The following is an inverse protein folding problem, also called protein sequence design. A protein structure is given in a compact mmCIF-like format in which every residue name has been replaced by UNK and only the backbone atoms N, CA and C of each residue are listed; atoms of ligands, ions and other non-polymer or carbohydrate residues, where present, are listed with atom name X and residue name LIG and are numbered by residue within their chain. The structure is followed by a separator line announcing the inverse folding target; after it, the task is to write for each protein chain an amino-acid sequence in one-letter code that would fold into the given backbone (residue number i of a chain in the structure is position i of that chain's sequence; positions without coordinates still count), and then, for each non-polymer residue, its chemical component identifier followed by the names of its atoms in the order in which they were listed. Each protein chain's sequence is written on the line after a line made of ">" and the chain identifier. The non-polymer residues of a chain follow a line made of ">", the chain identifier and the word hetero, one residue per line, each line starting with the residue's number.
data_IF_447721977312
#
_entry.id   IF_447721977312
#
_cell.length_a   1.000
_cell.length_b   1.000
_cell.length_c   1.000
_cell.angle_alpha   90.00
_cell.angle_beta   90.00
_cell.angle_gamma   90.00
#
_symmetry.space_group_name_H-M   'P 1'
#
loop_
_entity.id
_entity.type
_entity.pdbx_description
1 polymer ?
#
# COMPACT_ATOMS: atom_id res chain seq x y z
N UNK A 1 12.51 -13.71 5.71
CA UNK A 1 11.25 -12.89 4.69
C UNK A 1 11.57 -12.13 5.18
N UNK A 2 11.15 -10.60 4.58
CA UNK A 2 11.14 -9.29 5.21
C UNK A 2 9.46 -8.97 5.59
N UNK A 3 9.22 -8.94 6.32
CA UNK A 3 7.46 -8.43 6.94
C UNK A 3 7.26 -6.68 7.38
N UNK A 4 6.92 -6.66 6.04
CA UNK A 4 6.34 -5.23 5.81
C UNK A 4 4.91 -5.22 6.17
N UNK A 5 4.33 -5.64 6.77
CA UNK A 5 3.34 -5.01 8.03
C UNK A 5 4.11 -4.83 9.43
N UNK A 6 5.43 -5.85 9.76
CA UNK A 6 6.09 -5.20 11.32
C UNK A 6 7.03 -4.05 10.70
N UNK A 7 6.73 -3.72 9.41
CA UNK A 7 7.95 -2.02 9.93
C UNK A 7 6.84 -1.00 9.38
N UNK A 8 5.96 -1.41 8.94
CA UNK A 8 5.01 -0.23 8.66
C UNK A 8 4.34 0.12 10.18
N UNK A 9 4.44 -1.04 10.85
CA UNK A 9 4.02 -1.10 12.22
C UNK A 9 4.85 -0.23 13.25
N UNK A 10 6.34 -0.21 12.42
CA UNK A 10 7.35 0.41 13.46
C UNK A 10 7.63 1.75 13.18
N UNK A 11 7.01 2.19 11.50
CA UNK A 11 7.17 3.34 11.54
C UNK A 11 6.03 4.42 12.22
N UNK A 12 4.72 3.71 12.59
CA UNK A 12 3.57 3.95 13.07
C UNK A 12 3.91 4.52 14.89
N UNK A 13 4.69 3.25 15.12
CA UNK A 13 5.53 3.76 16.86
C UNK A 13 6.46 4.70 16.58
N UNK A 14 7.24 5.09 15.52
CA UNK A 14 8.62 5.92 15.90
C UNK A 14 7.52 7.14 15.35
N UNK A 15 6.66 7.47 14.30
CA UNK A 15 5.94 8.91 14.35
C UNK A 15 4.68 9.23 14.87
N UNK A 16 4.15 8.19 15.87
CA UNK A 16 3.05 8.26 16.78
C UNK A 16 1.91 8.53 15.66
N UNK A 17 0.79 9.46 16.43
CA UNK A 17 0.02 9.05 15.48
C UNK A 17 -0.61 10.41 14.62
N UNK A 18 0.39 11.24 13.87
CA UNK A 18 1.02 11.65 12.79
C UNK A 18 1.19 11.13 12.22
N UNK A 19 1.49 10.15 12.11
CA UNK A 19 1.91 8.64 11.15
C UNK A 19 0.77 8.57 9.88
N UNK A 20 0.70 8.49 9.07
CA UNK A 20 -0.74 8.77 7.92
C UNK A 20 -0.60 7.34 7.15
N UNK A 21 -0.28 6.06 7.68
CA UNK A 21 -0.29 4.59 7.32
C UNK A 21 -0.66 3.69 8.10
N UNK A 22 -1.43 2.54 7.77
CA UNK A 22 -1.85 1.40 8.88
C UNK A 22 -2.14 0.78 8.26
N UNK A 23 -1.92 -0.77 9.28
CA UNK A 23 -2.19 -2.47 8.52
C UNK A 23 -3.43 -2.69 9.00
N UNK A 24 -3.85 -2.23 9.94
CA UNK A 24 -5.61 -2.40 10.08
C UNK A 24 -6.48 -1.79 9.28
N UNK A 25 -6.87 -2.68 8.01
CA UNK A 25 -7.35 -2.66 6.78
C UNK A 25 -8.70 -3.63 7.02
N UNK A 26 -9.98 -3.83 6.33
CA UNK A 26 -10.41 -4.40 6.00
C UNK A 26 -9.57 -4.72 4.49
N UNK A 27 -8.81 -6.10 4.24
CA UNK A 27 -8.54 -6.67 2.70
C UNK A 27 -9.10 -6.77 2.24
N UNK A 28 -10.83 -7.63 2.65
CA UNK A 28 -11.60 -8.12 1.71
C UNK A 28 -11.86 -6.79 0.75
N UNK A 29 -12.34 -5.95 1.39
CA UNK A 29 -12.82 -4.49 0.34
C UNK A 29 -11.92 -4.26 -0.28
N UNK A 30 -10.47 -3.99 0.19
CA UNK A 30 -9.82 -3.13 -0.86
C UNK A 30 -9.17 -3.92 -2.31
N UNK A 31 -9.49 -5.67 -2.00
CA UNK A 31 -9.05 -5.92 -3.24
C UNK A 31 -10.23 -6.09 -4.10
N UNK A 32 -11.33 -6.33 -3.30
CA UNK A 32 -12.56 -6.31 -4.15
C UNK A 32 -12.77 -4.11 -5.20
N UNK A 33 -12.34 -3.55 -4.72
CA UNK A 33 -12.20 -2.42 -4.95
C UNK A 33 -11.21 -2.57 -6.30
N UNK A 34 -9.73 -2.79 -5.72
CA UNK A 34 -8.81 -2.95 -6.97
C UNK A 34 -9.34 -3.86 -8.00
N UNK A 35 -10.09 -4.84 -7.78
CA UNK A 35 -10.20 -5.22 -8.88
C UNK A 35 -11.64 -5.13 -9.79
N UNK A 36 -12.55 -4.16 -8.96
CA UNK A 36 -13.09 -3.21 -10.14
C UNK A 36 -12.82 -2.18 -11.18
N UNK A 37 -11.28 -1.84 -10.23
CA UNK A 37 -10.88 -0.13 -10.91
C UNK A 37 -9.56 -0.61 -11.81
N UNK A 38 -9.02 -2.46 -11.90
CA UNK A 38 -8.54 -2.52 -12.89
C UNK A 38 -8.69 -3.89 -13.71
N UNK A 39 -7.54 -4.51 -14.46
CA UNK A 39 -7.92 -5.67 -14.63
C UNK A 39 -6.75 -6.36 -14.12
N UNK A 40 -7.07 -7.05 -12.96
CA UNK A 40 -6.06 -7.82 -12.36
C UNK A 40 -5.75 -9.48 -12.93
N UNK A 41 -6.00 -9.26 -14.69
CA UNK A 41 -6.76 -10.53 -14.88
C UNK A 41 -4.93 -11.54 -15.16
N UNK A 42 -4.02 -11.18 -14.78
CA UNK A 42 -2.26 -12.15 -14.46
C UNK A 42 -2.21 -12.41 -13.46
N UNK A 43 -3.15 -12.18 -12.22
CA UNK A 43 -2.37 -12.52 -10.71
C UNK A 43 -3.23 -12.75 -10.69
N UNK A 44 -2.84 -14.31 -9.54
CA UNK A 44 -3.59 -15.15 -8.80
C UNK A 44 -3.79 -14.89 -7.45
N UNK A 45 -3.26 -14.16 -6.70
CA UNK A 45 -3.07 -14.43 -5.50
C UNK A 45 -2.65 -12.47 -4.80
N UNK A 46 -4.05 -11.77 -4.57
CA UNK A 46 -3.65 -10.50 -4.36
C UNK A 46 -4.12 -10.30 -2.78
N UNK A 47 -3.21 -9.64 -2.17
CA UNK A 47 -3.33 -9.46 -0.61
C UNK A 47 -2.98 -7.93 -0.32
N UNK A 48 -4.14 -6.49 0.47
CA UNK A 48 -3.93 -5.84 0.79
C UNK A 48 -3.66 -5.77 1.87
N UNK A 49 -2.09 -4.84 2.30
CA UNK A 49 -1.74 -5.11 3.40
C UNK A 49 -1.36 -3.97 4.23
N UNK A 50 -1.61 -2.65 3.52
CA UNK A 50 -1.94 -1.16 4.55
C UNK A 50 -2.35 -0.49 3.24
N UNK A 51 -2.83 0.79 4.22
CA UNK A 51 -3.33 2.13 3.44
C UNK A 51 -2.86 3.14 3.99
N UNK A 52 -3.19 4.35 2.87
CA UNK A 52 -2.84 5.49 3.84
C UNK A 52 -4.09 5.81 4.19
N UNK A 53 -4.24 6.70 5.50
CA UNK A 53 -5.21 7.86 6.39
C UNK A 53 -5.27 8.78 5.51
N UNK A 54 -4.14 9.26 5.14
CA UNK A 54 -4.09 10.90 4.43
C UNK A 54 -4.85 10.97 2.73
N UNK A 55 -4.83 9.79 2.08
CA UNK A 55 -4.93 9.71 0.59
C UNK A 55 -5.77 8.33 0.25
N UNK A 56 -6.37 8.16 -0.79
CA UNK A 56 -6.70 7.00 -1.44
C UNK A 56 -5.66 5.54 -1.80
N UNK A 57 -3.98 5.72 -1.07
CA UNK A 57 -3.48 4.85 -1.54
C UNK A 57 -3.36 3.84 -0.72
N UNK A 58 -3.37 2.55 -1.64
CA UNK A 58 -3.39 1.48 -0.89
C UNK A 58 -2.43 0.48 -0.99
N UNK A 59 -1.60 -0.59 -0.33
CA UNK A 59 -0.42 -1.12 -0.60
C UNK A 59 -0.78 -2.83 -0.91
N UNK A 60 -0.34 -3.16 -1.97
CA UNK A 60 -1.06 -4.50 -1.95
C UNK A 60 0.01 -5.72 -2.39
N UNK A 61 0.57 -6.59 -1.96
CA UNK A 61 1.21 -7.69 -2.25
C UNK A 61 0.64 -8.38 -3.24
N UNK A 62 1.47 -8.58 -5.11
CA UNK A 62 0.90 -9.28 -6.19
C UNK A 62 1.48 -10.92 -6.30
N UNK A 63 0.78 -11.98 -5.96
CA UNK A 63 1.49 -13.19 -6.41
C UNK A 63 2.62 -13.43 -5.38
N UNK A 64 2.61 -13.01 -4.01
CA UNK A 64 3.74 -12.98 -3.32
C UNK A 64 5.57 -12.47 -3.50
N UNK A 65 5.35 -11.80 -4.87
CA UNK A 65 6.39 -11.51 -5.69
C UNK A 65 6.24 -10.08 -5.39
N UNK A 66 5.59 -9.36 -6.33
CA UNK A 66 5.68 -7.82 -6.19
C UNK A 66 4.65 -7.08 -5.58
N UNK A 67 5.13 -5.60 -4.94
CA UNK A 67 4.51 -4.99 -3.99
C UNK A 67 4.47 -3.59 -5.20
N UNK A 68 2.81 -3.45 -4.81
CA UNK A 68 2.26 -2.61 -6.04
C UNK A 68 1.04 -1.65 -4.26
N UNK A 69 2.07 0.06 -4.64
CA UNK A 69 1.35 1.43 -4.20
C UNK A 69 -0.02 1.32 -5.03
N UNK A 70 -1.11 1.03 -5.08
CA UNK A 70 -2.16 2.01 -6.00
C UNK A 70 -2.95 2.70 -5.56
N UNK A 71 -2.82 4.32 -5.96
CA UNK A 71 -3.85 5.06 -5.87
C UNK A 71 -5.23 5.06 -6.48
N UNK A 72 -5.90 4.32 -5.82
CA UNK A 72 -7.92 4.19 -5.87
C UNK A 72 -7.78 5.38 -6.08
N UNK A 73 -8.64 5.51 -7.34
CA UNK A 73 -9.33 6.48 -8.24
C UNK A 73 -10.57 6.21 -8.50
N UNK A 74 -11.60 6.36 -7.29
CA UNK A 74 -13.05 6.36 -7.79
C UNK A 74 -13.62 6.66 -8.47
N UNK A 75 -13.02 7.42 -9.75
CA UNK A 75 -13.52 8.01 -10.56
C UNK A 75 -12.88 8.44 -12.22
N UNK A 76 -13.10 7.80 -13.30
CA UNK A 76 -12.82 8.12 -14.64
C UNK A 76 -11.23 8.05 -15.10
N UNK A 77 -10.51 7.31 -14.09
CA UNK A 77 -9.07 7.13 -15.06
C UNK A 77 -8.45 5.52 -14.78
N UNK A 78 -7.19 5.24 -15.50
CA UNK A 78 -6.53 4.04 -15.63
C UNK A 78 -5.62 3.97 -13.57
N UNK A 79 -6.12 3.21 -13.27
CA UNK A 79 -5.33 3.41 -11.82
C UNK A 79 -4.08 3.55 -11.85
N UNK A 80 -3.34 4.49 -11.09
CA UNK A 80 -2.10 4.61 -11.35
C UNK A 80 -1.30 3.96 -9.81
N UNK A 81 -0.08 3.33 -10.31
CA UNK A 81 0.56 2.59 -9.47
C UNK A 81 1.95 2.98 -9.57
N UNK A 82 2.71 2.58 -8.11
CA UNK A 82 4.02 2.17 -8.02
C UNK A 82 4.58 0.96 -7.31
N UNK A 83 5.67 0.74 -8.48
CA UNK A 83 5.71 -1.06 -8.66
C UNK A 83 6.98 -1.38 -7.69
N UNK A 84 7.25 -2.29 -7.33
CA UNK A 84 8.36 -2.42 -6.04
C UNK A 84 8.52 -3.94 -6.24
N UNK A 85 9.98 -4.41 -6.54
CA UNK A 85 10.14 -5.86 -6.24
C UNK A 85 10.82 -6.61 -4.94
N UNK A 86 11.37 -5.32 -3.62
CA UNK A 86 11.56 -5.49 -2.69
C UNK A 86 11.01 -5.09 -1.46
N UNK A 87 10.63 -5.33 -0.54
CA UNK A 87 9.89 -4.51 0.92
C UNK A 87 10.16 -3.84 1.18
N UNK A 88 11.78 -3.90 1.65
CA UNK A 88 12.59 -2.51 1.71
C UNK A 88 12.43 -1.83 1.54
N UNK A 89 12.23 -1.32 0.33
CA UNK A 89 12.10 -0.77 -0.80
C UNK A 89 10.41 0.51 -0.95
N UNK A 90 9.73 -0.60 -0.66
CA UNK A 90 8.42 0.30 -0.48
C UNK A 90 8.28 0.84 0.84
N UNK A 91 8.87 0.24 2.07
CA UNK A 91 8.96 0.87 3.18
C UNK A 91 9.77 2.07 3.52
N UNK A 92 10.75 2.29 2.73
CA UNK A 92 11.85 3.37 3.30
C UNK A 92 10.80 4.42 1.70
N UNK A 93 10.39 4.33 0.76
CA UNK A 93 8.97 5.07 0.19
C UNK A 93 8.31 5.59 1.00
N UNK A 94 7.92 4.95 1.42
CA UNK A 94 6.67 5.20 2.59
C UNK A 94 7.37 6.39 3.67
N UNK A 95 7.99 5.52 4.12
CA UNK A 95 8.97 7.16 5.50
C UNK A 95 9.07 8.08 4.68
N UNK A 96 9.77 8.33 3.71
CA UNK A 96 10.21 8.99 2.53
C UNK A 96 9.31 9.87 2.35
N UNK A 97 8.50 9.41 1.78
CA UNK A 97 7.09 10.57 1.81
C UNK A 97 6.54 11.43 2.71
N UNK A 98 6.11 10.49 4.07
CA UNK A 98 6.06 11.23 5.07
C UNK A 98 6.70 12.05 5.87
N UNK A 99 8.20 11.64 5.35
CA UNK A 99 9.02 13.09 6.00
C UNK A 99 8.96 14.37 5.05
N UNK A 100 9.12 13.98 3.30
CA UNK A 100 9.09 15.05 2.98
C UNK A 100 8.03 15.55 2.95
N UNK A 101 6.70 15.51 3.15
CA UNK A 101 5.35 15.87 2.83
C UNK A 101 5.01 16.62 4.63
N UNK A 102 5.20 16.01 6.05
CA UNK A 102 4.65 16.27 6.61
C UNK A 102 5.64 16.36 8.01
N UNK A 103 7.11 16.63 7.91
CA UNK A 103 8.14 16.74 8.63
C UNK A 103 9.14 18.15 8.11
#
# INVERSE_FOLDING_TARGET
>A
MFDIIREINNLEKKYGEEFNWGTEINREFYQSELVKETVLAPYQNVIALAKSYSNDDVLFLLDNKVYRIYHLAYSDGEPRYTEFHDGEKVVEYIEKRFVDEYC
#
